data_IF_260006032908
#
_entry.id   IF_260006032908
#
_cell.length_a   1.000
_cell.length_b   1.000
_cell.length_c   1.000
_cell.angle_alpha   90.00
_cell.angle_beta   90.00
_cell.angle_gamma   90.00
#
_symmetry.space_group_name_H-M   'P 1'
#
loop_
_entity.id
_entity.type
_entity.pdbx_description
1 polymer ?
#
# COMPACT_ATOMS: atom_id res chain seq x y z
N UNK A 1 -5.34 -14.30 -16.13
CA UNK A 1 -6.55 -13.23 -16.47
C UNK A 1 -7.71 -14.15 -16.36
N UNK A 2 -8.82 -14.34 -15.44
CA UNK A 2 -10.14 -15.07 -16.46
C UNK A 2 -10.80 -14.06 -17.00
N UNK A 3 -11.28 -14.73 -18.22
CA UNK A 3 -12.18 -13.49 -18.89
C UNK A 3 -13.36 -14.01 -18.93
N UNK A 4 -14.58 -13.07 -18.83
CA UNK A 4 -15.79 -14.08 -18.57
C UNK A 4 -16.65 -14.10 -19.86
N UNK A 5 -17.16 -15.09 -20.27
CA UNK A 5 -17.56 -15.62 -21.79
C UNK A 5 -18.93 -16.22 -21.43
N UNK A 6 -19.62 -16.30 -22.56
CA UNK A 6 -21.15 -16.76 -22.82
C UNK A 6 -21.15 -18.34 -21.88
N UNK A 7 -20.24 -19.13 -21.98
CA UNK A 7 -20.01 -20.44 -21.55
C UNK A 7 -19.01 -20.73 -20.24
N UNK A 8 -18.79 -19.70 -19.67
CA UNK A 8 -18.29 -19.62 -18.46
C UNK A 8 -16.90 -18.17 -18.64
N UNK A 9 -15.79 -18.62 -17.87
CA UNK A 9 -14.52 -18.09 -17.84
C UNK A 9 -14.06 -18.75 -18.94
N UNK A 10 -12.51 -17.81 -19.66
CA UNK A 10 -11.61 -18.38 -20.89
C UNK A 10 -10.75 -17.94 -19.71
N UNK A 11 -9.03 -18.69 -19.52
CA UNK A 11 -8.18 -18.29 -19.32
C UNK A 11 -6.84 -17.58 -20.08
N UNK A 12 -6.50 -16.56 -19.92
CA UNK A 12 -5.14 -16.13 -19.85
C UNK A 12 -4.08 -16.14 -19.53
N UNK A 13 -3.11 -16.33 -20.03
CA UNK A 13 -1.82 -16.48 -19.19
C UNK A 13 -0.45 -15.37 -19.46
N UNK A 14 -0.89 -14.37 -18.19
CA UNK A 14 0.28 -13.33 -19.02
C UNK A 14 1.45 -14.00 -18.55
N UNK A 15 2.43 -13.82 -19.96
CA UNK A 15 3.93 -14.43 -19.87
C UNK A 15 4.89 -12.92 -20.42
N UNK A 16 6.15 -13.11 -19.89
CA UNK A 16 6.84 -13.75 -19.03
C UNK A 16 6.12 -13.92 -17.24
N UNK A 17 6.47 -14.89 -16.48
CA UNK A 17 5.69 -14.69 -14.96
C UNK A 17 7.75 -15.06 -14.40
N UNK A 18 7.11 -14.72 -13.01
CA UNK A 18 8.21 -14.45 -11.84
C UNK A 18 8.08 -14.63 -10.66
N UNK A 19 7.46 -16.09 -10.48
CA UNK A 19 7.36 -16.07 -8.81
C UNK A 19 6.34 -14.68 -8.27
N UNK A 20 4.66 -14.45 -8.73
CA UNK A 20 4.08 -13.35 -8.38
C UNK A 20 3.13 -13.71 -6.71
N UNK A 21 3.66 -12.77 -5.92
CA UNK A 21 4.35 -12.70 -4.60
C UNK A 21 2.48 -11.72 -4.04
N UNK A 22 2.49 -10.61 -4.89
CA UNK A 22 1.59 -9.80 -4.70
C UNK A 22 1.08 -9.23 -6.20
N UNK A 23 -0.20 -8.86 -5.71
CA UNK A 23 -0.37 -8.14 -7.30
C UNK A 23 -1.57 -6.68 -6.71
N UNK A 24 -1.67 -5.70 -7.61
CA UNK A 24 -2.81 -4.49 -7.44
C UNK A 24 -2.97 -3.94 -8.23
N UNK A 25 -4.09 -3.67 -8.72
CA UNK A 25 -4.72 -2.96 -9.34
C UNK A 25 -4.87 -1.73 -8.86
N UNK A 26 -4.12 -0.55 -9.77
CA UNK A 26 -4.43 1.01 -9.57
C UNK A 26 -3.81 2.11 -11.20
N UNK A 27 -4.06 2.95 -10.90
CA UNK A 27 -3.76 3.83 -11.75
C UNK A 27 -2.01 3.93 -12.00
N UNK A 28 -1.20 4.09 -12.95
CA UNK A 28 -0.20 4.61 -12.46
C UNK A 28 -0.12 6.48 -12.99
N UNK A 29 1.02 6.30 -12.65
CA UNK A 29 1.20 8.17 -13.04
C UNK A 29 1.09 8.57 -13.93
N UNK A 30 0.66 8.21 -14.99
CA UNK A 30 -0.05 8.54 -16.22
C UNK A 30 -1.87 8.66 -16.00
N UNK A 31 -2.47 7.68 -14.80
CA UNK A 31 -3.81 7.69 -15.26
C UNK A 31 -4.17 5.98 -15.70
N UNK A 32 -2.96 5.23 -16.12
CA UNK A 32 -3.67 4.62 -17.20
C UNK A 32 -4.28 3.36 -15.80
N UNK A 33 -5.24 2.40 -16.69
CA UNK A 33 -5.56 1.45 -15.75
C UNK A 33 -4.57 0.30 -15.69
N UNK A 34 -3.93 0.15 -14.52
CA UNK A 34 -2.85 -1.05 -14.43
C UNK A 34 -3.08 -2.27 -13.52
N UNK A 35 -2.35 -3.20 -13.59
CA UNK A 35 -2.29 -4.44 -12.70
C UNK A 35 -0.56 -4.48 -12.24
N UNK A 36 -0.19 -4.13 -11.47
CA UNK A 36 1.30 -3.99 -10.71
C UNK A 36 1.60 -5.22 -10.05
N UNK A 37 2.24 -6.23 -10.63
CA UNK A 37 3.05 -7.88 -9.90
C UNK A 37 4.39 -7.28 -9.49
N UNK A 38 4.31 -7.57 -8.18
CA UNK A 38 5.33 -8.20 -7.35
C UNK A 38 6.01 -9.02 -7.22
N UNK A 39 6.78 -10.07 -7.93
CA UNK A 39 8.00 -10.88 -8.12
C UNK A 39 8.96 -11.46 -7.04
N UNK A 40 8.83 -12.10 -6.61
CA UNK A 40 9.69 -12.60 -5.83
C UNK A 40 10.97 -13.56 -6.88
N UNK A 41 12.18 -12.86 -7.04
CA UNK A 41 13.34 -13.24 -7.50
C UNK A 41 13.83 -14.45 -7.15
N UNK A 42 13.42 -15.81 -7.27
CA UNK A 42 14.04 -16.90 -7.07
C UNK A 42 15.21 -16.88 -7.26
N UNK A 43 16.38 -17.80 -6.18
CA UNK A 43 17.65 -18.09 -6.61
C UNK A 43 17.62 -18.95 -7.89
N UNK A 44 16.99 -19.68 -8.29
CA UNK A 44 16.51 -20.67 -9.81
C UNK A 44 16.39 -19.70 -10.82
N UNK A 45 15.82 -18.67 -11.13
CA UNK A 45 14.80 -18.09 -11.81
C UNK A 45 15.59 -17.21 -12.07
N UNK A 46 16.62 -16.80 -12.72
CA UNK A 46 17.38 -15.86 -13.14
C UNK A 46 16.42 -14.94 -13.92
N UNK A 47 16.52 -13.36 -13.87
CA UNK A 47 16.05 -12.64 -14.63
C UNK A 47 14.57 -12.06 -14.43
N UNK A 48 13.93 -12.30 -13.20
CA UNK A 48 12.93 -11.92 -12.60
C UNK A 48 13.22 -10.16 -12.65
N UNK A 49 11.95 -9.32 -12.53
CA UNK A 49 11.62 -8.07 -12.19
C UNK A 49 10.44 -7.85 -12.10
N UNK A 50 9.87 -6.72 -11.37
CA UNK A 50 8.78 -6.19 -10.68
C UNK A 50 8.15 -5.92 -12.27
N UNK A 51 6.68 -6.09 -12.55
CA UNK A 51 5.95 -5.85 -13.96
C UNK A 51 4.82 -5.03 -13.36
N UNK A 52 4.55 -4.50 -14.14
CA UNK A 52 3.30 -3.47 -14.62
C UNK A 52 2.64 -3.67 -15.77
N UNK A 53 1.67 -4.44 -15.74
CA UNK A 53 0.26 -4.63 -16.84
C UNK A 53 -1.14 -3.51 -17.33
N UNK A 54 -0.93 -2.97 -18.41
CA UNK A 54 -1.75 -2.24 -19.30
C UNK A 54 -2.92 -2.71 -19.40
N UNK A 55 -4.03 -2.49 -18.71
CA UNK A 55 -5.29 -3.34 -18.70
C UNK A 55 -5.88 -3.31 -20.38
N UNK A 56 -6.26 -1.95 -20.56
CA UNK A 56 -6.56 -1.53 -21.87
C UNK A 56 -5.33 -2.15 -22.98
N UNK A 57 -4.27 -1.77 -23.25
CA UNK A 57 -3.75 -2.11 -24.43
C UNK A 57 -3.24 -3.72 -23.83
N UNK A 58 -3.44 -4.63 -23.27
CA UNK A 58 -3.43 -6.01 -22.81
C UNK A 58 -2.10 -6.05 -22.99
N UNK A 59 -0.96 -5.41 -22.49
CA UNK A 59 0.55 -5.77 -22.43
C UNK A 59 1.48 -5.46 -20.99
N UNK A 60 2.53 -5.82 -21.19
CA UNK A 60 3.62 -5.55 -19.92
C UNK A 60 4.26 -3.85 -20.53
N UNK A 61 3.99 -2.92 -19.67
CA UNK A 61 4.46 -1.83 -19.75
C UNK A 61 6.47 -2.24 -19.26
N UNK A 62 7.40 -0.85 -20.31
CA UNK A 62 8.72 -0.99 -20.15
C UNK A 62 9.31 0.51 -19.99
N UNK A 63 10.42 0.51 -20.39
CA UNK A 63 11.17 1.75 -20.03
C UNK A 63 10.33 3.22 -21.00
N UNK A 64 10.37 2.65 -22.03
CA UNK A 64 9.69 3.60 -22.93
C UNK A 64 8.32 3.56 -22.76
N UNK A 65 7.19 3.12 -21.73
CA UNK A 65 6.68 3.93 -21.17
C UNK A 65 6.34 4.26 -20.01
N UNK A 66 7.42 4.47 -19.23
CA UNK A 66 7.97 5.05 -18.08
C UNK A 66 7.92 4.09 -16.46
N UNK A 67 7.76 2.72 -17.01
CA UNK A 67 8.37 1.81 -16.08
C UNK A 67 9.59 1.05 -16.12
N UNK A 68 10.59 1.76 -15.68
CA UNK A 68 12.00 1.01 -15.38
C UNK A 68 11.79 0.09 -14.75
N UNK A 69 12.49 -1.43 -15.51
CA UNK A 69 12.21 -2.53 -14.79
C UNK A 69 13.11 -2.48 -13.42
N UNK A 70 12.79 -3.21 -12.54
CA UNK A 70 13.57 -3.40 -10.89
C UNK A 70 13.60 -4.57 -10.41
N UNK A 71 14.78 -5.07 -10.28
CA UNK A 71 15.01 -6.18 -9.92
C UNK A 71 14.58 -6.62 -8.39
N UNK A 72 13.88 -7.02 -7.98
CA UNK A 72 13.83 -7.27 -6.41
C UNK A 72 13.54 -8.73 -6.34
N UNK A 73 13.55 -9.62 -4.85
CA UNK A 73 12.62 -10.16 -4.08
C UNK A 73 11.81 -9.80 -4.17
N UNK A 74 10.81 -9.29 -4.23
CA UNK A 74 9.71 -8.58 -4.37
C UNK A 74 8.53 -9.49 -3.86
N UNK A 75 7.89 -9.02 -2.21
CA UNK A 75 7.11 -9.62 -1.77
C UNK A 75 5.78 -8.66 -1.57
N UNK A 76 5.46 -7.76 -1.53
CA UNK A 76 3.84 -6.85 -1.52
C UNK A 76 4.39 -5.64 -1.94
N UNK A 77 2.98 -4.64 -2.56
CA UNK A 77 2.91 -3.68 -3.16
C UNK A 77 1.76 -3.00 -2.37
N UNK A 78 2.37 -1.36 -2.05
CA UNK A 78 1.39 -0.36 -1.65
C UNK A 78 1.54 0.53 -2.41
N UNK A 79 0.83 1.53 -2.61
CA UNK A 79 0.22 2.95 -3.38
C UNK A 79 -0.75 3.67 -3.04
N UNK A 80 0.13 4.92 -3.06
CA UNK A 80 -0.40 6.16 -2.21
C UNK A 80 -0.08 7.20 -2.69
N UNK A 81 -0.64 8.24 -3.57
CA UNK A 81 -0.02 9.89 -3.60
C UNK A 81 0.76 10.08 -2.08
N UNK A 82 1.52 10.37 -2.25
CA UNK A 82 2.16 10.63 -1.17
C UNK A 82 3.07 12.15 -0.65
N UNK A 83 3.22 12.25 -2.09
CA UNK A 83 3.17 14.40 -2.91
C UNK A 83 2.51 15.08 -2.63
N UNK A 84 1.23 14.49 -2.50
CA UNK A 84 0.32 15.35 -2.89
C UNK A 84 -0.15 16.32 -4.25
N UNK A 85 0.44 15.48 -5.61
CA UNK A 85 0.52 15.67 -6.40
C UNK A 85 -0.52 15.40 -7.55
N UNK A 86 -1.03 14.27 -7.10
CA UNK A 86 -2.27 13.58 -7.45
C UNK A 86 -1.89 12.47 -8.32
N UNK A 87 -0.44 11.72 -8.29
CA UNK A 87 -0.13 10.51 -8.71
C UNK A 87 0.83 9.54 -7.82
N UNK A 88 -0.20 8.70 -7.50
CA UNK A 88 0.47 7.85 -6.90
C UNK A 88 2.31 6.67 -6.87
N UNK A 89 2.89 7.08 -6.08
CA UNK A 89 3.88 6.60 -5.80
C UNK A 89 3.71 5.16 -5.37
N UNK A 90 4.51 4.11 -5.41
CA UNK A 90 4.86 2.94 -5.13
C UNK A 90 5.89 2.54 -4.40
N UNK A 91 5.32 1.61 -3.07
CA UNK A 91 6.60 1.10 -2.11
C UNK A 91 6.21 -0.64 -2.59
N UNK A 92 7.62 -0.90 -2.89
CA UNK A 92 7.75 -2.85 -3.84
C UNK A 92 8.20 -3.13 -2.17
N UNK A 93 8.10 -4.27 -1.59
CA UNK A 93 8.76 -4.99 -0.28
C UNK A 93 9.64 -5.86 -0.68
N UNK A 94 10.67 -5.99 0.09
CA UNK A 94 11.30 -7.33 -0.70
C UNK A 94 12.44 -7.78 0.57
N UNK A 95 13.05 -9.11 0.24
CA UNK A 95 14.56 -9.02 1.20
C UNK A 95 15.54 -8.58 0.51
N UNK A 96 15.58 -7.23 1.82
CA UNK A 96 16.98 -7.04 1.32
C UNK A 96 16.35 -5.03 1.39
N UNK A 97 16.05 -4.56 0.79
CA UNK A 97 15.56 -2.95 0.58
C UNK A 97 13.87 -2.99 0.18
N UNK A 98 13.69 -2.17 0.97
CA UNK A 98 12.10 -1.61 0.81
C UNK A 98 11.87 -0.40 -0.14
N UNK A 99 11.70 -0.61 -1.57
CA UNK A 99 11.62 0.08 -1.99
C UNK A 99 10.98 1.09 -2.83
N UNK A 100 10.73 3.01 -2.09
CA UNK A 100 9.54 3.45 -2.63
C UNK A 100 9.77 4.08 -4.19
N UNK A 101 8.84 4.36 -5.00
CA UNK A 101 9.17 4.77 -6.02
C UNK A 101 8.51 5.77 -6.37
N UNK A 102 8.90 7.43 -6.96
CA UNK A 102 8.28 8.13 -6.93
C UNK A 102 7.88 8.38 -8.08
N UNK A 103 6.46 8.75 -8.47
CA UNK A 103 6.06 9.63 -9.92
C UNK A 103 6.07 10.55 -10.38
N UNK A 104 6.97 10.45 -11.31
CA UNK A 104 7.20 11.94 -11.98
C UNK A 104 5.84 12.89 -12.92
N UNK A 105 6.13 13.48 -12.98
CA UNK A 105 4.85 14.42 -13.82
C UNK A 105 5.40 13.98 -15.49
N UNK A 106 6.20 13.31 -15.84
CA UNK A 106 6.40 12.92 -17.28
C UNK A 106 5.66 11.66 -17.35
N UNK A 107 5.60 10.87 -16.46
CA UNK A 107 5.05 9.68 -16.31
C UNK A 107 5.63 8.39 -16.29
N UNK A 108 7.55 8.82 -15.60
CA UNK A 108 8.30 7.88 -15.36
C UNK A 108 8.52 7.89 -13.81
N UNK A 109 8.88 7.03 -13.11
CA UNK A 109 9.14 6.77 -12.00
C UNK A 109 10.45 6.86 -11.65
N UNK A 110 11.16 7.53 -10.70
CA UNK A 110 12.32 7.09 -9.52
C UNK A 110 12.63 6.32 -8.68
N UNK A 111 13.58 5.88 -8.09
CA UNK A 111 13.89 5.03 -6.82
C UNK A 111 14.17 6.55 -5.70
N UNK A 112 12.91 6.31 -4.76
CA UNK A 112 13.28 7.67 -3.94
C UNK A 112 14.53 7.21 -3.45
N UNK A 113 15.10 9.09 -2.78
CA UNK A 113 16.51 9.11 -2.11
C UNK A 113 16.79 8.49 -1.09
N UNK A 114 17.96 7.58 -0.30
CA UNK A 114 18.14 6.76 0.88
C UNK A 114 17.62 7.95 2.26
N UNK A 115 17.64 8.80 2.03
CA UNK A 115 17.42 10.34 3.19
C UNK A 115 15.51 10.01 3.12
N UNK A 116 15.11 9.57 2.58
CA UNK A 116 13.97 9.70 2.78
C UNK A 116 13.23 8.88 3.99
N UNK A 117 13.77 7.88 4.12
CA UNK A 117 13.71 7.18 5.29
C UNK A 117 13.10 6.05 4.81
N UNK A 118 12.42 5.46 4.41
CA UNK A 118 11.71 4.45 3.58
C UNK A 118 12.46 3.15 3.70
N UNK A 119 13.70 3.14 3.44
CA UNK A 119 14.40 2.04 3.10
C UNK A 119 14.85 1.43 4.70
N UNK A 120 13.93 0.88 5.26
CA UNK A 120 13.61 0.71 6.64
C UNK A 120 14.34 -0.97 7.30
N UNK A 121 15.61 -0.56 7.33
CA UNK A 121 16.31 -1.52 7.63
C UNK A 121 15.91 -1.57 9.24
N UNK A 122 15.89 -0.53 10.05
CA UNK A 122 15.81 -0.48 11.57
C UNK A 122 14.47 -0.53 11.99
N UNK A 123 13.99 -0.54 13.21
CA UNK A 123 14.63 -1.21 13.84
C UNK A 123 15.29 -2.24 14.21
N UNK A 124 16.32 -2.76 14.26
CA UNK A 124 16.51 -4.89 14.15
C UNK A 124 17.79 -4.80 15.35
N UNK A 125 17.70 -6.32 15.45
CA UNK A 125 17.68 -6.96 16.47
C UNK A 125 18.36 -8.30 16.07
N UNK A 126 19.97 -8.49 16.28
CA UNK A 126 20.99 -9.59 16.26
C UNK A 126 21.89 -9.26 15.35
N UNK A 127 22.88 -10.46 14.55
CA UNK A 127 23.98 -10.12 14.24
C UNK A 127 24.29 -8.68 13.35
N UNK A 128 23.65 -8.83 12.32
CA UNK A 128 23.65 -7.87 11.14
C UNK A 128 22.83 -6.99 10.17
N UNK A 129 21.24 -7.70 11.16
CA UNK A 129 19.89 -6.89 11.02
C UNK A 129 20.25 -7.06 8.95
N UNK A 130 20.68 -8.02 8.62
CA UNK A 130 20.53 -8.11 6.87
C UNK A 130 20.30 -9.63 6.56
N UNK A 131 19.50 -10.01 5.54
CA UNK A 131 18.66 -8.81 4.76
C UNK A 131 17.23 -8.91 5.71
N UNK A 132 16.60 -7.67 5.73
CA UNK A 132 15.72 -7.44 6.41
C UNK A 132 14.55 -7.53 4.95
N UNK A 133 13.42 -8.31 5.32
CA UNK A 133 12.73 -9.21 4.69
C UNK A 133 11.10 -8.47 4.92
N UNK A 134 11.01 -7.25 4.29
CA UNK A 134 9.59 -6.74 4.49
C UNK A 134 8.48 -7.88 3.72
N UNK A 135 7.43 -8.46 3.83
CA UNK A 135 6.13 -9.01 3.39
C UNK A 135 4.99 -7.89 3.01
N UNK A 136 4.41 -6.92 3.89
CA UNK A 136 3.18 -6.80 3.71
C UNK A 136 4.22 -5.24 3.65
N UNK A 137 3.06 -4.33 2.76
CA UNK A 137 3.53 -2.91 2.95
C UNK A 137 2.14 -2.34 3.00
N UNK A 138 1.40 -0.88 4.12
CA UNK A 138 -0.02 -0.91 3.84
C UNK A 138 0.45 0.90 3.88
N UNK A 139 -0.09 2.22 3.17
CA UNK A 139 -0.29 3.23 3.55
C UNK A 139 -1.49 3.54 4.01
N UNK A 140 -1.30 4.19 5.45
CA UNK A 140 -2.23 4.80 6.23
C UNK A 140 -2.18 5.98 7.27
N UNK A 141 -3.05 6.93 7.29
CA UNK A 141 -3.08 8.28 8.08
C UNK A 141 -3.09 7.72 9.84
N UNK A 142 -1.73 7.14 10.27
CA UNK A 142 -1.77 6.95 11.90
C UNK A 142 -1.89 7.93 12.66
N UNK A 143 -1.58 8.97 12.47
CA UNK A 143 -1.77 10.33 13.39
C UNK A 143 -3.00 11.04 13.54
N UNK A 144 -3.87 11.16 11.98
CA UNK A 144 -4.42 11.81 11.66
C UNK A 144 -4.23 12.94 11.32
N UNK A 145 -2.97 13.31 10.63
CA UNK A 145 -2.61 14.47 10.40
C UNK A 145 -2.17 15.45 9.11
N UNK A 146 -3.16 14.43 8.26
CA UNK A 146 -3.46 14.52 6.97
C UNK A 146 -2.24 14.10 5.65
N UNK A 147 -1.26 13.53 6.63
CA UNK A 147 0.13 12.83 5.56
C UNK A 147 -0.07 10.81 5.84
N UNK A 148 0.31 10.48 4.61
CA UNK A 148 0.40 9.21 4.42
C UNK A 148 1.69 8.27 5.08
N UNK A 149 1.35 7.73 6.18
CA UNK A 149 2.21 7.12 6.93
C UNK A 149 2.39 5.62 6.48
N UNK A 150 3.48 4.74 6.72
CA UNK A 150 4.08 3.59 5.74
C UNK A 150 4.11 2.07 7.53
N UNK A 151 3.45 1.44 7.18
CA UNK A 151 3.64 -0.11 7.73
C UNK A 151 4.04 -1.16 7.09
N UNK A 152 5.14 -1.31 7.69
CA UNK A 152 5.81 -3.08 6.83
C UNK A 152 6.03 -3.55 8.12
N UNK A 153 5.26 -5.08 7.80
CA UNK A 153 4.92 -6.24 8.05
C UNK A 153 6.45 -7.17 7.97
N UNK A 154 7.20 -7.50 9.15
CA UNK A 154 8.64 -8.25 8.68
C UNK A 154 8.92 -9.41 9.41
N UNK A 155 9.59 -10.29 8.61
CA UNK A 155 9.69 -11.26 9.07
C UNK A 155 10.73 -12.31 8.25
N UNK A 156 11.66 -12.74 8.94
CA UNK A 156 12.79 -13.44 7.49
C UNK A 156 12.42 -14.83 7.73
N UNK A 157 12.91 -15.77 6.45
CA UNK A 157 12.58 -17.54 6.81
C UNK A 157 13.18 -18.23 7.23
N UNK A 158 12.60 -19.10 7.47
CA UNK A 158 13.25 -20.31 8.39
C UNK A 158 14.82 -21.00 7.88
N UNK A 159 14.74 -20.79 6.89
CA UNK A 159 16.32 -21.50 5.86
C UNK A 159 16.98 -20.06 5.96
N UNK A 160 17.07 -19.53 6.51
CA UNK A 160 18.20 -18.04 6.78
C UNK A 160 18.96 -18.19 8.38
N UNK A 161 19.94 -18.88 8.30
CA UNK A 161 20.08 -18.87 10.02
C UNK A 161 20.72 -17.23 10.37
N UNK A 162 21.52 -17.01 9.58
CA UNK A 162 22.28 -15.64 9.96
C UNK A 162 21.96 -14.55 9.72
N UNK A 163 20.39 -14.50 9.13
CA UNK A 163 19.79 -13.09 9.12
C UNK A 163 18.68 -13.03 9.65
N UNK A 164 18.41 -12.02 10.18
CA UNK A 164 17.39 -11.04 10.89
C UNK A 164 16.27 -12.10 10.90
N UNK A 165 16.19 -13.64 11.52
CA UNK A 165 15.14 -14.04 11.79
C UNK A 165 13.88 -13.12 12.84
N UNK A 166 14.87 -12.00 13.49
CA UNK A 166 13.98 -11.58 14.70
C UNK A 166 14.15 -9.61 14.34
N UNK A 167 13.47 -10.13 13.05
CA UNK A 167 13.03 -8.69 11.88
C UNK A 167 11.67 -8.11 12.12
N UNK A 168 12.15 -7.12 13.24
CA UNK A 168 10.54 -6.26 13.69
C UNK A 168 10.08 -5.42 12.30
N UNK A 169 8.35 -5.06 12.64
CA UNK A 169 7.90 -4.23 12.07
C UNK A 169 8.51 -3.03 11.77
N UNK A 170 7.86 -2.08 10.94
CA UNK A 170 8.02 -0.85 10.99
C UNK A 170 7.31 -0.26 11.03
N UNK A 171 6.93 0.70 11.52
CA UNK A 171 6.00 1.92 11.45
C UNK A 171 6.69 3.24 10.91
N UNK A 172 6.55 3.84 9.84
CA UNK A 172 7.27 4.82 9.12
C UNK A 172 5.98 6.05 9.40
N UNK A 173 6.31 7.27 10.28
CA UNK A 173 5.76 8.45 10.15
C UNK A 173 6.17 9.65 9.07
N UNK A 174 4.87 9.69 8.46
CA UNK A 174 5.53 10.97 6.97
C UNK A 174 5.97 12.05 8.16
N UNK A 175 6.39 13.09 7.62
CA UNK A 175 6.92 14.66 8.10
C UNK A 175 6.56 15.25 7.12
N UNK A 176 6.34 16.46 7.83
CA UNK A 176 5.42 17.52 6.99
C UNK A 176 6.57 17.95 5.73
N UNK A 177 8.10 17.35 5.89
CA UNK A 177 9.02 17.87 5.21
C UNK A 177 9.40 16.73 3.93
N UNK A 178 8.30 15.87 4.34
CA UNK A 178 8.32 14.50 3.35
C UNK A 178 9.22 13.33 3.34
N UNK A 179 9.72 13.48 4.63
CA UNK A 179 11.13 12.50 5.15
C UNK A 179 9.56 11.40 6.14
N UNK A 180 10.60 10.29 6.08
CA UNK A 180 9.52 9.01 7.32
C UNK A 180 10.66 8.92 8.06
N UNK A 181 10.03 8.76 9.51
CA UNK A 181 10.44 8.82 10.76
C UNK A 181 10.25 7.03 11.50
N UNK A 182 11.25 6.59 11.34
CA UNK A 182 11.05 5.22 11.87
C UNK A 182 10.42 5.40 13.38
N UNK A 183 9.09 4.76 13.99
CA UNK A 183 8.70 4.46 14.83
C UNK A 183 8.40 3.90 15.69
N UNK A 184 8.66 2.28 15.21
CA UNK A 184 8.27 1.17 15.72
C UNK A 184 8.17 0.51 16.56
N UNK A 185 9.75 0.59 16.92
CA UNK A 185 9.39 0.34 18.50
C UNK A 185 9.15 0.86 19.74
N UNK A 186 9.12 2.68 19.87
CA UNK A 186 8.58 3.74 20.51
C UNK A 186 6.75 3.28 20.52
N UNK A 187 6.60 3.37 19.64
CA UNK A 187 5.19 2.75 19.14
C UNK A 187 4.91 1.32 19.94
N UNK A 188 5.58 0.54 19.97
CA UNK A 188 5.93 -1.02 20.61
C UNK A 188 4.68 -1.66 19.90
N UNK A 189 4.84 -1.06 18.38
CA UNK A 189 4.73 -2.17 17.42
C UNK A 189 5.48 -2.91 16.67
N UNK A 190 6.93 -3.38 17.17
CA UNK A 190 8.03 -3.71 16.47
C UNK A 190 8.60 -5.46 17.07
N UNK A 191 7.59 -6.27 17.32
CA UNK A 191 6.87 -7.48 16.73
C UNK A 191 8.16 -7.99 16.58
N UNK A 192 8.99 -9.54 17.18
CA UNK A 192 9.92 -10.09 16.75
C UNK A 192 9.81 -11.40 16.22
N UNK A 193 8.29 -11.13 15.95
CA UNK A 193 7.56 -12.37 14.98
C UNK A 193 7.84 -12.16 13.93
N UNK A 194 7.45 -13.91 12.81
CA UNK A 194 7.70 -13.51 11.86
C UNK A 194 6.51 -13.05 11.09
N UNK A 195 6.32 -11.76 10.89
CA UNK A 195 5.19 -11.18 10.44
C UNK A 195 5.11 -11.37 8.83
N UNK A 196 3.80 -11.29 7.98
CA UNK A 196 3.02 -11.88 6.81
C UNK A 196 2.40 -11.09 6.42
N UNK A 197 0.92 -11.07 6.75
CA UNK A 197 0.24 -9.86 6.72
C UNK A 197 -0.31 -9.05 7.40
N UNK A 198 -0.63 -8.01 7.18
CA UNK A 198 -1.40 -6.79 8.03
C UNK A 198 -3.03 -6.79 7.69
N UNK A 199 -3.25 -5.55 8.36
CA UNK A 199 -4.52 -4.77 8.21
C UNK A 199 -4.72 -3.71 8.95
N UNK A 200 -4.72 -2.24 8.77
CA UNK A 200 -4.96 -1.11 8.80
C UNK A 200 -6.13 -0.34 8.61
N UNK A 201 -6.85 -0.35 9.86
CA UNK A 201 -8.38 0.11 9.95
C UNK A 201 -8.69 0.51 11.40
N UNK A 202 -9.71 1.30 11.41
CA UNK A 202 -10.36 1.52 13.13
C UNK A 202 -11.02 0.74 13.36
N UNK A 203 -10.51 -0.81 14.09
CA UNK A 203 -11.60 -1.59 14.39
C UNK A 203 -12.36 -1.24 15.17
N UNK A 204 -12.18 -0.01 16.56
CA UNK A 204 -13.04 0.26 17.53
C UNK A 204 -14.42 1.13 17.11
N UNK A 205 -14.03 1.73 15.64
CA UNK A 205 -14.88 2.80 15.75
C UNK A 205 -14.42 4.17 16.15
N UNK A 206 -13.22 4.31 16.92
CA UNK A 206 -12.61 5.58 17.56
C UNK A 206 -12.22 6.62 17.05
N UNK A 207 -12.20 6.37 15.78
CA UNK A 207 -11.33 7.57 14.65
C UNK A 207 -10.06 7.19 14.60
N UNK A 208 -9.11 6.25 15.10
CA UNK A 208 -7.59 5.94 15.03
C UNK A 208 -7.74 4.28 13.99
N UNK A 209 -6.51 4.71 13.80
CA UNK A 209 -6.47 3.61 12.90
C UNK A 209 -5.51 2.63 13.24
N UNK A 210 -5.84 1.13 13.91
CA UNK A 210 -5.23 0.59 14.35
C UNK A 210 -4.52 -0.54 13.74
N UNK A 211 -3.36 -1.65 13.95
CA UNK A 211 -2.60 -2.16 13.24
C UNK A 211 -3.04 -3.81 13.92
N UNK A 212 -3.39 -4.66 12.68
CA UNK A 212 -3.89 -6.00 12.66
C UNK A 212 -2.50 -6.95 12.25
N UNK A 213 -1.66 -7.78 12.63
CA UNK A 213 -0.53 -8.01 11.95
C UNK A 213 -0.66 -10.14 11.99
N UNK A 214 -0.55 -10.44 11.23
CA UNK A 214 -0.40 -12.24 10.89
C UNK A 214 0.85 -12.93 11.01
N UNK A 215 1.02 -13.49 12.07
CA UNK A 215 1.98 -14.33 12.29
C UNK A 215 2.14 -15.02 11.55
N UNK A 216 3.29 -15.76 11.23
CA UNK A 216 4.03 -17.12 10.61
C UNK A 216 4.35 -18.13 11.86
N UNK A 217 3.43 -19.15 12.15
CA UNK A 217 3.52 -20.00 13.50
C UNK A 217 3.62 -19.39 14.72
N UNK A 218 2.48 -18.66 14.39
CA UNK A 218 2.56 -17.59 16.37
C UNK A 218 1.19 -16.69 16.31
N UNK A 219 0.85 -16.38 17.00
CA UNK A 219 -0.73 -15.57 17.94
C UNK A 219 -0.18 -14.58 16.50
N UNK A 220 -1.40 -14.41 16.13
CA UNK A 220 -2.14 -12.91 15.44
C UNK A 220 -2.05 -11.71 16.47
N UNK A 221 -1.54 -11.17 15.98
CA UNK A 221 -1.15 -9.31 17.11
C UNK A 221 -2.33 -9.06 16.56
N UNK A 222 -3.15 -7.91 17.63
CA UNK A 222 -3.67 -6.45 17.61
C UNK A 222 -3.43 -5.32 18.26
N UNK A 223 -2.77 -4.35 17.79
CA UNK A 223 -2.19 -2.77 18.02
C UNK A 223 -3.25 -2.28 18.03
N UNK A 224 -3.84 -1.58 19.43
CA UNK A 224 -4.87 -0.58 19.53
C UNK A 224 -3.99 0.63 19.35
N UNK A 225 -4.70 1.62 18.44
CA UNK A 225 -4.15 2.56 18.97
C UNK A 225 -4.53 3.73 19.93
N UNK A 226 -3.85 4.43 20.85
CA UNK A 226 -3.75 5.05 21.38
C UNK A 226 -3.07 6.45 21.44
N UNK A 227 -2.55 6.82 20.65
CA UNK A 227 -1.87 8.41 20.53
C UNK A 227 -3.08 9.22 20.62
N UNK A 228 -2.25 10.14 21.99
CA UNK A 228 -3.14 11.38 22.01
C UNK A 228 -3.17 12.35 21.14
N UNK A 229 -3.89 13.21 21.66
CA UNK A 229 -4.14 14.28 20.13
C UNK A 229 -4.06 14.27 19.12
N UNK A 230 -4.44 13.55 18.16
CA UNK A 230 -4.50 13.32 17.20
C UNK A 230 -5.55 14.07 16.20
N UNK A 231 -5.29 14.05 15.31
CA UNK A 231 -6.06 15.06 14.12
C UNK A 231 -7.59 14.68 14.62
N UNK A 232 -8.51 15.59 13.65
CA UNK A 232 -9.64 15.06 13.58
C UNK A 232 -9.63 14.13 11.83
N UNK A 233 -10.55 13.14 11.74
CA UNK A 233 -11.04 11.96 10.51
C UNK A 233 -12.43 12.38 10.04
N UNK A 234 -11.96 11.38 8.74
CA UNK A 234 -13.41 11.47 8.30
C UNK A 234 -13.53 9.48 7.59
N UNK A 235 -13.62 8.46 7.27
CA UNK A 235 -13.90 7.73 6.54
C UNK A 235 -14.80 7.34 5.65
N UNK A 236 -14.81 6.63 4.20
CA UNK A 236 -15.84 6.78 3.70
C UNK A 236 -15.58 5.32 3.01
N UNK A 237 -16.91 4.87 3.45
CA UNK A 237 -17.37 3.90 2.13
C UNK A 237 -18.28 3.85 0.80
N UNK A 238 -17.68 3.57 0.10
CA UNK A 238 -18.48 4.42 -1.59
C UNK A 238 -19.19 3.15 -1.62
N UNK A 239 -20.46 2.75 -2.55
CA UNK A 239 -21.08 2.06 -2.96
C UNK A 239 -21.92 2.54 -4.12
N UNK A 240 -21.77 1.90 -5.08
CA UNK A 240 -22.58 1.49 -6.54
C UNK A 240 -23.65 0.69 -6.91
N UNK A 241 -24.84 1.07 -7.37
CA UNK A 241 -26.06 0.42 -7.30
C UNK A 241 -25.80 -1.35 -8.10
N UNK A 242 -25.40 -1.06 -8.97
CA UNK A 242 -24.69 -2.28 -9.78
C UNK A 242 -23.27 -2.48 -10.33
N UNK A 243 -22.93 -3.90 -10.46
CA UNK A 243 -21.53 -4.25 -10.92
C UNK A 243 -20.44 -4.29 -10.00
N UNK A 244 -20.07 -3.45 -10.10
CA UNK A 244 -18.62 -2.95 -9.21
C UNK A 244 -19.34 -2.45 -7.73
N UNK A 245 -19.96 -3.08 -6.57
CA UNK A 245 -20.73 -2.60 -5.59
C UNK A 245 -19.79 -1.81 -4.72
N UNK A 246 -18.85 -2.01 -4.45
CA UNK A 246 -17.88 -0.99 -3.51
C UNK A 246 -16.67 -0.29 -4.58
N UNK A 247 -17.63 0.02 -5.46
CA UNK A 247 -16.76 1.18 -6.40
C UNK A 247 -15.54 0.82 -6.66
N UNK A 248 -14.74 -0.54 -6.70
CA UNK A 248 -13.11 -0.41 -6.73
C UNK A 248 -12.52 0.45 -8.22
N UNK A 249 -11.89 0.86 -8.04
CA UNK A 249 -11.15 2.29 -9.63
C UNK A 249 -11.60 3.16 -9.02
N UNK A 250 -12.70 3.68 -7.48
CA UNK A 250 -12.52 5.26 -7.60
C UNK A 250 -12.11 5.48 -7.26
N UNK A 251 -11.56 7.21 -6.88
CA UNK A 251 -10.71 7.92 -6.33
C UNK A 251 -11.09 9.35 -5.58
N UNK A 252 -10.87 8.94 -4.38
CA UNK A 252 -11.44 10.46 -3.47
C UNK A 252 -10.20 11.41 -3.17
N UNK A 253 -10.60 12.61 -3.28
CA UNK A 253 -9.87 13.71 -3.17
C UNK A 253 -10.07 14.61 -1.99
N UNK A 254 -9.72 14.74 -0.86
CA UNK A 254 -9.48 16.23 0.15
C UNK A 254 -8.79 16.86 0.10
N UNK A 255 -8.72 18.33 -0.14
CA UNK A 255 -7.44 19.15 -0.48
C UNK A 255 -6.13 18.35 -1.27
N UNK A 256 -5.37 18.04 -1.02
CA UNK A 256 -4.02 17.48 -1.77
C UNK A 256 -4.07 15.98 -1.59
N UNK A 257 -4.77 15.09 -0.53
CA UNK A 257 -4.45 13.90 -0.31
C UNK A 257 -5.36 13.01 -0.95
N UNK A 258 -5.15 12.22 -1.78
CA UNK A 258 -5.72 11.30 -2.69
C UNK A 258 -5.58 9.30 -2.31
N UNK A 259 -6.71 9.39 -2.22
CA UNK A 259 -6.70 7.47 -2.26
C UNK A 259 -7.49 6.69 -3.25
N UNK A 260 -6.96 5.70 -3.73
CA UNK A 260 -7.73 5.25 -4.92
C UNK A 260 -8.70 3.85 -3.98
N UNK A 261 -9.88 3.37 -4.26
CA UNK A 261 -10.49 2.19 -3.78
C UNK A 261 -9.27 1.37 -4.34
N UNK A 262 -9.61 0.52 -4.00
CA UNK A 262 -8.21 -0.67 -4.29
C UNK A 262 -8.86 -1.69 -3.64
N UNK A 263 -8.69 -2.92 -4.23
CA UNK A 263 -8.34 -4.69 -3.85
C UNK A 263 -6.93 -4.93 -4.06
N UNK A 264 -6.42 -5.69 -3.10
CA UNK A 264 -5.29 -6.29 -3.07
C UNK A 264 -4.03 -4.98 -2.71
N UNK A 265 -2.69 -5.66 -3.25
CA UNK A 265 -1.82 -5.07 -2.54
C UNK A 265 -1.21 -5.60 -1.10
N UNK A 266 -0.52 -5.20 -0.38
CA UNK A 266 0.03 -5.75 0.58
C UNK A 266 0.64 -6.89 0.16
N UNK A 267 0.70 -8.64 1.26
CA UNK A 267 1.61 -9.17 0.92
C UNK A 267 0.32 -10.58 1.04
N UNK A 268 0.20 -11.16 -0.33
CA UNK A 268 -1.25 -12.40 -0.50
C UNK A 268 -2.62 -12.11 0.53
N UNK A 269 -2.93 -10.85 0.38
CA UNK A 269 -4.02 -10.43 0.79
C UNK A 269 -4.75 -9.09 0.11
N UNK A 270 -5.46 -8.65 0.92
CA UNK A 270 -6.29 -7.36 0.48
C UNK A 270 -6.96 -6.95 1.44
N UNK A 271 -7.42 -5.34 1.47
CA UNK A 271 -8.26 -4.76 2.69
C UNK A 271 -9.28 -3.89 1.72
N UNK A 272 -10.65 -4.51 2.59
CA UNK A 272 -12.40 -3.92 2.18
C UNK A 272 -12.51 -2.92 3.04
N UNK A 273 -11.72 -1.91 3.54
CA UNK A 273 -12.29 -1.32 5.20
C UNK A 273 -12.77 0.28 4.32
N UNK A 274 -13.49 0.86 5.00
CA UNK A 274 -13.30 2.23 4.69
C UNK A 274 -12.26 2.75 4.28
N UNK A 275 -12.52 4.23 3.47
CA UNK A 275 -10.97 4.82 2.75
C UNK A 275 -11.09 6.00 4.38
N UNK A 276 -9.90 5.47 4.90
CA UNK A 276 -9.55 6.58 5.76
C UNK A 276 -9.16 7.49 5.63
N UNK A 277 -9.42 9.52 6.24
CA UNK A 277 -8.34 9.99 5.64
C UNK A 277 -8.30 11.04 7.14
N UNK A 278 -7.06 11.64 7.43
CA UNK A 278 -6.73 12.53 8.67
C UNK A 278 -7.00 13.40 8.47
N UNK A 279 -7.35 14.78 8.76
CA UNK A 279 -7.90 15.82 8.78
C UNK A 279 -7.25 16.60 9.59
N UNK A 280 -6.03 16.49 10.34
CA UNK A 280 -5.89 17.62 11.26
C UNK A 280 -6.45 18.26 12.56
N UNK A 281 -6.46 19.78 12.11
CA UNK A 281 -7.41 20.52 12.72
C UNK A 281 -8.99 21.01 11.90
N UNK A 282 -8.80 20.15 10.91
CA UNK A 282 -10.47 21.12 9.95
C UNK A 282 -11.25 19.98 10.55
N UNK A 283 -12.54 21.21 10.91
CA UNK A 283 -14.03 20.15 11.26
C UNK A 283 -14.94 19.88 10.19
N UNK A 284 -14.76 20.54 9.20
CA UNK A 284 -15.25 19.70 7.76
C UNK A 284 -14.56 19.81 6.70
N UNK A 285 -14.91 18.52 5.60
CA UNK A 285 -13.81 18.55 4.58
C UNK A 285 -14.86 18.68 3.13
N UNK A 286 -14.22 18.89 1.85
CA UNK A 286 -14.81 19.22 0.90
C UNK A 286 -14.42 18.27 0.18
N UNK A 287 -15.29 16.75 -0.56
CA UNK A 287 -14.92 15.68 -0.80
C UNK A 287 -14.90 15.65 -2.52
N UNK A 288 -13.80 14.99 -3.27
CA UNK A 288 -13.93 14.97 -4.70
C UNK A 288 -13.96 13.61 -4.81
N UNK A 289 -15.43 12.93 -5.53
CA UNK A 289 -15.22 11.60 -5.96
C UNK A 289 -14.89 11.30 -7.49
N UNK A 290 -13.95 10.77 -8.35
CA UNK A 290 -13.83 10.24 -9.14
C UNK A 290 -14.39 8.73 -9.52
N UNK A 291 -15.31 8.64 -9.75
CA UNK A 291 -16.29 6.86 -10.06
C UNK A 291 -15.42 6.35 -11.11
N UNK A 292 -15.72 5.16 -10.99
CA UNK A 292 -15.13 4.12 -12.09
C UNK A 292 -15.74 4.02 -13.34
N UNK A 293 -16.60 4.71 -13.75
CA UNK A 293 -17.01 5.18 -15.26
C UNK A 293 -16.76 6.75 -15.44
N UNK A 294 -16.08 7.51 -14.42
CA UNK A 294 -15.65 9.11 -15.19
C UNK A 294 -16.37 9.58 -14.60
N UNK A 295 -17.17 9.39 -13.65
CA UNK A 295 -18.03 10.95 -13.81
C UNK A 295 -18.08 11.17 -12.35
N UNK A 296 -17.88 12.68 -12.06
CA UNK A 296 -17.50 13.33 -10.86
C UNK A 296 -18.48 13.91 -9.61
N UNK A 297 -18.30 13.45 -7.94
CA UNK A 297 -19.21 14.03 -7.94
C UNK A 297 -18.71 14.54 -6.35
N UNK A 298 -19.07 15.71 -5.99
CA UNK A 298 -18.91 16.76 -4.79
C UNK A 298 -19.61 16.65 -3.46
N UNK A 299 -18.78 16.62 -2.53
CA UNK A 299 -19.92 16.65 -1.46
C UNK A 299 -19.02 17.18 0.01
N UNK A 300 -20.16 17.49 0.95
CA UNK A 300 -19.24 18.57 2.18
C UNK A 300 -19.56 17.62 3.17
N UNK A 301 -18.90 17.57 4.48
CA UNK A 301 -19.42 16.58 5.65
C UNK A 301 -18.45 17.46 6.69
N UNK A 302 -19.17 17.13 7.76
CA UNK A 302 -18.11 17.24 9.24
C UNK A 302 -17.09 16.66 9.24
N UNK A 303 -16.36 16.52 10.16
CA UNK A 303 -15.25 15.59 10.49
C UNK A 303 -15.70 14.76 11.64
N UNK A 304 -14.92 13.49 12.15
CA UNK A 304 -15.11 12.23 12.83
C UNK A 304 -16.46 11.55 12.93
N UNK A 305 -16.52 10.96 11.74
CA UNK A 305 -17.68 10.27 11.28
C UNK A 305 -17.09 9.10 10.01
N UNK A 306 -17.66 8.25 9.83
CA UNK A 306 -17.93 7.04 8.37
C UNK A 306 -19.05 7.54 7.74
N UNK A 307 -18.71 7.90 6.82
CA UNK A 307 -20.31 8.01 5.53
C UNK A 307 -20.35 7.38 4.81
N UNK A 308 -21.40 6.64 4.40
CA UNK A 308 -21.99 5.80 3.32
C UNK A 308 -22.11 6.88 1.81
N UNK A 309 -21.63 6.98 1.03
CA UNK A 309 -21.89 7.57 -0.20
C UNK A 309 -21.92 6.61 -1.23
N UNK A 310 -23.37 6.93 -2.05
CA UNK A 310 -24.29 5.92 -3.22
C UNK A 310 -23.77 6.33 -4.48
N UNK A 311 -23.58 5.63 -4.96
CA UNK A 311 -23.32 6.36 -6.93
C UNK A 311 -24.79 6.04 -7.72
#
# INVERSE_FOLDING_TARGET
ILRPGTDGYSAEILAPGFCTLSMLAAKDSRGRDTLRISNDRHYYVSGGYEQMWDIQDQRFLGEADGWRNVSLWGMGIASRDITGDGRDEVVLTSMGDQLLRIANSDGTYKNAPFEIGTYAHKPYFGDDGRPSTGWHAQFSDINNDGLADLFIAKGNVDQMPSNAIKDPNNLLIQQSNGLFSEVGLDAGIASLERSRGAALADFDLDGRIDILVMNRRAPMEIYRNITKNTGNWVAFQLVQKDGNRNAIGSRITIGKDSQQVTIGGGHAGGQATPIHFGLGNAKTATISIEWPDGSLTKHETKTNQIITIYH
#
